data_IF_164938646383
#
_entry.id   IF_164938646383
#
_cell.length_a   1.000
_cell.length_b   1.000
_cell.length_c   1.000
_cell.angle_alpha   90.00
_cell.angle_beta   90.00
_cell.angle_gamma   90.00
#
_symmetry.space_group_name_H-M   'P 1'
#
loop_
_entity.id
_entity.type
_entity.pdbx_description
1 polymer ?
#
# COMPACT_ATOMS: atom_id res chain seq x y z
N UNK A 1 27.49 52.53 21.39
CA UNK A 1 27.67 50.86 20.99
C UNK A 1 26.58 50.58 20.13
N UNK A 2 26.39 49.97 19.04
CA UNK A 2 25.83 48.90 17.78
C UNK A 2 26.24 47.66 18.23
N UNK A 3 25.78 47.27 18.47
CA UNK A 3 25.20 45.84 18.62
C UNK A 3 24.24 45.04 17.47
N UNK A 4 24.75 45.01 16.17
CA UNK A 4 24.52 44.05 15.23
C UNK A 4 25.19 43.00 15.34
N UNK A 5 23.87 42.06 15.68
CA UNK A 5 24.17 40.45 15.92
C UNK A 5 23.90 39.85 14.48
N UNK A 6 24.54 39.76 13.58
CA UNK A 6 24.48 39.05 12.53
C UNK A 6 23.62 37.36 12.93
N UNK A 7 22.51 37.38 12.58
CA UNK A 7 21.58 36.23 12.97
C UNK A 7 21.84 35.66 11.28
N UNK A 8 22.55 34.61 11.42
CA UNK A 8 22.89 33.86 10.05
C UNK A 8 21.92 32.44 10.05
N UNK A 9 20.41 32.73 9.59
CA UNK A 9 19.39 31.47 10.01
C UNK A 9 20.29 30.30 8.45
N UNK A 10 20.59 29.18 9.76
CA UNK A 10 20.80 27.71 8.09
C UNK A 10 19.33 27.50 8.10
N UNK A 11 19.48 26.89 6.84
CA UNK A 11 18.18 26.63 5.99
C UNK A 11 18.62 25.18 6.21
N UNK A 12 17.57 24.58 6.87
CA UNK A 12 17.83 22.47 7.13
C UNK A 12 16.48 22.28 6.35
N UNK A 13 17.55 21.72 5.10
CA UNK A 13 16.02 20.49 4.45
C UNK A 13 16.06 19.25 5.15
N UNK A 14 14.99 19.34 5.30
CA UNK A 14 14.08 17.77 5.92
C UNK A 14 13.82 16.81 5.01
N UNK A 15 14.36 15.51 4.80
CA UNK A 15 13.65 14.72 3.92
C UNK A 15 12.11 14.67 3.74
N UNK A 16 11.68 14.30 2.20
CA UNK A 16 9.86 14.50 2.34
C UNK A 16 10.02 13.29 2.33
N UNK A 17 8.88 13.28 3.19
CA UNK A 17 7.95 11.74 3.64
C UNK A 17 7.32 10.85 2.40
N UNK A 18 7.83 9.85 2.39
CA UNK A 18 7.49 9.14 0.55
C UNK A 18 6.11 8.84 0.83
N UNK A 19 5.73 9.51 -0.56
CA UNK A 19 3.86 9.27 -0.86
C UNK A 19 3.39 8.52 -0.52
N UNK A 20 2.17 9.03 0.20
CA UNK A 20 1.29 7.71 0.61
C UNK A 20 0.75 6.29 0.46
N UNK A 21 0.79 5.54 0.48
CA UNK A 21 0.18 4.08 -0.58
C UNK A 21 -1.14 4.39 -0.48
N UNK A 22 -1.84 4.25 -1.86
CA UNK A 22 -3.04 4.18 -2.15
C UNK A 22 -4.38 3.50 -1.25
N UNK A 23 -4.99 4.53 -0.92
CA UNK A 23 -6.15 3.55 0.42
C UNK A 23 -6.70 2.66 -0.19
N UNK A 24 -6.77 2.34 -1.40
CA UNK A 24 -7.70 0.94 -2.24
C UNK A 24 -6.66 0.02 -2.38
N UNK A 25 -5.71 0.16 -2.38
CA UNK A 25 -4.28 -0.97 -2.48
C UNK A 25 -4.41 -1.48 -0.71
N UNK A 26 -5.48 -0.87 0.29
CA UNK A 26 -4.98 -1.16 2.12
C UNK A 26 -6.28 -1.74 2.17
N UNK A 27 -7.40 -1.77 1.19
CA UNK A 27 -8.45 -2.10 1.33
C UNK A 27 -8.57 -3.44 1.73
N UNK A 28 -9.29 -4.03 2.83
CA UNK A 28 -9.86 -5.35 3.07
C UNK A 28 -10.06 -6.15 1.28
N UNK A 29 -9.72 -7.18 1.74
CA UNK A 29 -10.00 -8.91 0.86
C UNK A 29 -11.45 -9.27 1.01
N UNK A 30 -12.50 -9.16 1.00
CA UNK A 30 -13.43 -9.32 1.11
C UNK A 30 -14.56 -10.91 0.09
N UNK A 31 -14.52 -11.57 1.18
CA UNK A 31 -14.96 -12.71 0.11
C UNK A 31 -16.13 -12.75 -0.39
N UNK A 32 -16.33 -12.92 -1.45
CA UNK A 32 -17.73 -13.58 -1.89
C UNK A 32 -18.94 -13.54 -1.37
N UNK A 33 -19.87 -13.28 -1.31
CA UNK A 33 -21.26 -13.57 -0.27
C UNK A 33 -21.60 -14.92 -0.77
N UNK A 34 -21.91 -15.74 0.59
CA UNK A 34 -21.70 -17.27 0.60
C UNK A 34 -23.26 -17.26 0.93
N UNK A 35 -23.99 -17.78 -0.13
CA UNK A 35 -25.72 -17.82 0.19
C UNK A 35 -25.88 -19.20 1.55
N UNK A 36 -27.02 -19.29 2.02
CA UNK A 36 -27.59 -19.93 2.88
C UNK A 36 -28.01 -21.30 2.77
N UNK A 37 -28.41 -21.26 1.47
CA UNK A 37 -28.68 -22.52 0.50
C UNK A 37 -27.90 -22.36 -0.95
N UNK A 38 -27.30 -23.41 -1.35
CA UNK A 38 -26.43 -23.51 -2.55
C UNK A 38 -26.60 -25.00 -3.00
N UNK A 39 -26.58 -25.32 -4.39
CA UNK A 39 -26.86 -26.80 -4.81
C UNK A 39 -25.38 -27.15 -4.97
N UNK A 40 -24.85 -28.28 -5.08
CA UNK A 40 -23.34 -28.81 -5.28
C UNK A 40 -22.74 -28.26 -6.98
N UNK A 41 -23.70 -27.47 -7.72
CA UNK A 41 -22.80 -26.97 -8.68
C UNK A 41 -22.98 -25.45 -8.27
N UNK A 42 -23.80 -24.97 -7.42
CA UNK A 42 -23.18 -23.18 -7.08
C UNK A 42 -22.00 -23.48 -5.85
N UNK A 43 -21.68 -24.35 -5.60
CA UNK A 43 -20.33 -24.51 -5.02
C UNK A 43 -18.91 -24.56 -5.91
N UNK A 44 -19.18 -25.06 -7.10
CA UNK A 44 -18.23 -24.82 -7.71
C UNK A 44 -17.85 -23.35 -8.13
N UNK A 45 -19.17 -22.63 -8.78
CA UNK A 45 -19.04 -21.04 -9.16
C UNK A 45 -18.38 -20.43 -7.88
N UNK A 46 -18.89 -21.05 -6.53
CA UNK A 46 -18.14 -19.89 -4.77
C UNK A 46 -16.90 -20.02 -4.69
N UNK A 47 -16.43 -21.34 -5.31
CA UNK A 47 -14.98 -22.14 -5.34
C UNK A 47 -14.42 -21.01 -6.27
N UNK A 48 -14.60 -21.22 -7.70
CA UNK A 48 -14.10 -20.04 -8.51
C UNK A 48 -14.09 -18.64 -7.80
N UNK A 49 -14.98 -18.01 -7.26
CA UNK A 49 -15.21 -16.72 -7.28
C UNK A 49 -14.50 -16.13 -5.72
N UNK A 50 -13.72 -17.34 -5.22
CA UNK A 50 -13.07 -17.51 -3.89
C UNK A 50 -11.59 -17.49 -4.58
N UNK A 51 -11.47 -18.22 -5.60
CA UNK A 51 -9.71 -18.31 -6.42
C UNK A 51 -9.95 -17.01 -7.02
N UNK A 52 -10.63 -16.65 -7.41
CA UNK A 52 -10.52 -14.78 -8.08
C UNK A 52 -9.98 -14.30 -6.99
N UNK A 53 -10.79 -13.71 -6.04
CA UNK A 53 -10.78 -13.15 -4.75
C UNK A 53 -9.31 -13.37 -4.07
N UNK A 54 -8.84 -14.42 -3.91
CA UNK A 54 -7.79 -14.51 -3.72
C UNK A 54 -6.34 -14.15 -4.74
N UNK A 55 -6.64 -14.62 -6.02
CA UNK A 55 -5.85 -13.77 -6.86
C UNK A 55 -5.62 -12.62 -7.11
N UNK A 56 -6.62 -11.93 -7.16
CA UNK A 56 -6.58 -10.46 -7.22
C UNK A 56 -5.77 -9.98 -6.01
N UNK A 57 -6.01 -10.57 -4.77
CA UNK A 57 -5.02 -9.88 -3.43
C UNK A 57 -4.22 -10.37 -3.64
N UNK A 58 -3.38 -11.09 -3.96
CA UNK A 58 -2.30 -11.88 -4.27
C UNK A 58 -1.34 -10.51 -5.51
N UNK A 59 -2.56 -9.99 -6.18
CA UNK A 59 -1.23 -8.93 -7.06
C UNK A 59 -1.24 -7.90 -6.68
N UNK A 60 -2.48 -7.30 -5.47
CA UNK A 60 -2.60 -5.93 -4.43
C UNK A 60 -1.38 -6.12 -3.97
N UNK A 61 -1.06 -7.31 -3.56
CA UNK A 61 -0.03 -7.63 -2.60
C UNK A 61 1.29 -7.24 -2.77
N UNK A 62 1.44 -7.46 -4.40
CA UNK A 62 2.68 -7.91 -5.06
C UNK A 62 2.94 -6.52 -5.14
N UNK A 63 2.34 -5.61 -5.50
CA UNK A 63 2.14 -4.27 -6.12
C UNK A 63 2.56 -3.35 -4.98
N UNK A 64 1.89 -3.74 -3.97
CA UNK A 64 2.82 -3.35 -2.18
C UNK A 64 3.98 -3.39 -2.18
N UNK A 65 4.45 -4.91 -2.04
CA UNK A 65 5.89 -5.19 -2.18
C UNK A 65 6.87 -4.12 -3.15
N UNK A 66 6.32 -4.26 -4.26
CA UNK A 66 7.37 -3.33 -5.36
C UNK A 66 7.49 -1.69 -4.85
N UNK A 67 6.05 -1.31 -4.37
CA UNK A 67 6.64 -0.02 -3.34
C UNK A 67 7.25 0.02 -2.28
N UNK A 68 7.08 -0.76 -1.87
CA UNK A 68 8.30 -1.16 -0.61
C UNK A 68 9.42 -0.86 -1.27
N UNK A 69 9.37 -1.90 -2.02
CA UNK A 69 11.33 -2.07 -2.55
C UNK A 69 11.89 -0.71 -3.10
N UNK A 70 11.07 0.25 -4.09
CA UNK A 70 11.01 1.24 -4.53
C UNK A 70 11.68 2.27 -3.44
N UNK A 71 10.69 2.31 -2.25
CA UNK A 71 10.85 3.06 -1.04
C UNK A 71 12.59 2.37 -0.61
N UNK A 72 12.68 1.42 -0.56
CA UNK A 72 14.13 1.19 0.40
C UNK A 72 15.43 1.04 -0.12
N UNK A 73 15.19 0.74 -1.71
CA UNK A 73 16.16 1.06 -3.03
C UNK A 73 16.56 2.36 -2.95
N UNK A 74 15.85 3.50 -2.69
CA UNK A 74 16.17 4.48 -2.71
C UNK A 74 16.69 4.98 -1.60
N UNK A 75 16.90 4.80 -0.55
CA UNK A 75 17.23 4.83 0.96
C UNK A 75 18.80 3.80 0.90
N UNK A 76 18.93 3.29 -0.31
CA UNK A 76 20.78 2.48 -0.34
C UNK A 76 21.33 3.00 -1.39
N UNK A 77 21.44 4.25 -2.20
CA UNK A 77 21.58 5.03 -3.02
C UNK A 77 22.55 6.32 -2.63
N UNK A 78 22.96 6.07 -1.24
CA UNK A 78 23.94 7.25 -0.20
C UNK A 78 25.21 6.71 -0.17
#
# INVERSE_FOLDING_TARGET
MLLTGCVRTQTRYLPIPPAPIPATMLDDCPPPVIPERMTWGDSVILNEKLLLALEMCNQDKAALRQIEEMRHGTTNKK
#
